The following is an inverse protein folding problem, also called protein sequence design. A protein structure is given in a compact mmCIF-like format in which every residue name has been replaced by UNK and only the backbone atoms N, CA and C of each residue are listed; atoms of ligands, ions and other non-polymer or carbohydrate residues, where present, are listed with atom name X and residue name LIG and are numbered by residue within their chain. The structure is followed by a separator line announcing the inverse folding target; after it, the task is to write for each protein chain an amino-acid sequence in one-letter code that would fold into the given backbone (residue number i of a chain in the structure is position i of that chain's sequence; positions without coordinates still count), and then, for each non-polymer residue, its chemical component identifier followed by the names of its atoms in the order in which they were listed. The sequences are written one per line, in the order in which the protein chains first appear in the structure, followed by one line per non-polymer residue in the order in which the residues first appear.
data_IF_751531764044
#
_entry.id   IF_751531764044
#
_cell.length_a   1.000
_cell.length_b   1.000
_cell.length_c   1.000
_cell.angle_alpha   90.00
_cell.angle_beta   90.00
_cell.angle_gamma   90.00
#
_symmetry.space_group_name_H-M   'P 1'
#
loop_
_entity.id
_entity.type
_entity.pdbx_description
1 polymer ?
#
# COMPACT_ATOMS: atom_id res chain seq x y z
N UNK A 1 -1.16 -14.58 -7.50
CA UNK A 1 -0.89 -13.89 -6.48
C UNK A 1 0.30 -13.60 -5.82
N UNK A 2 1.24 -13.75 -6.38
CA UNK A 2 2.27 -13.01 -6.41
C UNK A 2 2.44 -11.46 -7.45
N UNK A 3 1.76 -11.81 -8.36
CA UNK A 3 2.34 -10.68 -9.36
C UNK A 3 0.80 -9.22 -8.91
N UNK A 4 -0.11 -9.37 -7.52
CA UNK A 4 -0.73 -8.07 -7.36
C UNK A 4 -0.65 -7.92 -6.32
N UNK A 5 0.06 -8.93 -5.43
CA UNK A 5 1.15 -7.85 -4.39
C UNK A 5 2.20 -7.04 -5.15
N UNK A 6 3.23 -7.49 -5.72
CA UNK A 6 4.11 -7.28 -6.89
C UNK A 6 3.60 -5.30 -7.08
N UNK A 7 2.47 -5.85 -7.89
CA UNK A 7 1.52 -4.18 -8.30
C UNK A 7 1.28 -3.64 -7.61
N UNK A 8 0.88 -3.73 -6.00
CA UNK A 8 0.35 -3.07 -5.48
C UNK A 8 1.19 -2.75 -4.51
N UNK A 9 2.36 -3.06 -4.33
CA UNK A 9 3.62 -2.70 -3.71
C UNK A 9 4.39 -2.13 -4.69
N UNK A 10 4.49 -2.00 -6.19
CA UNK A 10 4.64 -0.73 -7.10
C UNK A 10 3.73 0.66 -6.93
N UNK A 11 2.51 0.22 -6.95
CA UNK A 11 1.68 1.17 -6.29
C UNK A 11 2.11 2.43 -5.20
N UNK A 12 2.15 1.86 -4.26
CA UNK A 12 2.68 2.55 -2.72
C UNK A 12 3.99 2.93 -3.46
N UNK A 13 5.21 2.57 -3.89
CA UNK A 13 6.28 3.67 -4.23
C UNK A 13 6.04 4.71 -4.89
N UNK A 14 5.01 4.43 -6.02
CA UNK A 14 4.52 5.59 -7.22
C UNK A 14 3.88 6.41 -6.32
N UNK A 15 3.23 6.29 -5.10
CA UNK A 15 2.09 7.59 -4.83
C UNK A 15 3.31 8.29 -3.75
N UNK A 16 3.02 9.82 -4.08
CA UNK A 16 3.75 10.88 -3.63
C UNK A 16 2.97 11.33 -1.87
N UNK A 17 4.01 12.33 -1.39
CA UNK A 17 3.18 12.65 0.19
C UNK A 17 2.55 14.27 -0.32
N UNK A 18 1.28 14.20 0.09
CA UNK A 18 0.79 15.75 0.27
C UNK A 18 1.88 16.47 0.69
N UNK A 19 2.15 17.89 0.08
CA UNK A 19 0.74 18.28 -0.64
C UNK A 19 0.56 17.86 -2.33
N UNK A 20 1.81 17.06 -2.62
CA UNK A 20 1.69 16.60 -3.92
C UNK A 20 0.94 15.45 -4.53
N UNK A 21 0.17 15.08 -5.72
CA UNK A 21 -0.80 14.19 -5.99
C UNK A 21 -0.19 13.93 -7.13
N UNK A 22 -0.78 12.32 -7.79
CA UNK A 22 -0.59 11.87 -9.05
C UNK A 22 -2.10 10.99 -9.37
N UNK A 23 -2.56 11.40 -10.37
CA UNK A 23 -3.47 10.69 -11.25
C UNK A 23 -3.61 9.51 -11.34
N UNK A 24 -4.75 8.35 -10.74
CA UNK A 24 -4.72 7.32 -11.23
C UNK A 24 -4.26 6.81 -12.86
N UNK A 25 -4.61 7.58 -14.05
CA UNK A 25 -3.87 7.51 -14.89
C UNK A 25 -2.27 7.40 -15.21
N UNK A 26 -1.90 8.33 -14.79
CA UNK A 26 -0.38 8.51 -14.39
C UNK A 26 0.44 7.08 -13.58
N UNK A 27 -0.56 6.21 -12.57
CA UNK A 27 -0.37 5.41 -12.27
C UNK A 27 -0.19 3.71 -13.21
N UNK A 28 -1.64 3.77 -13.52
CA UNK A 28 -1.35 3.21 -14.57
C UNK A 28 -0.55 2.85 -15.73
N UNK A 29 -0.32 4.19 -16.21
CA UNK A 29 0.88 3.87 -17.38
C UNK A 29 2.30 3.56 -16.70
N UNK A 30 2.51 4.30 -15.07
CA UNK A 30 3.75 3.97 -14.61
C UNK A 30 3.61 2.12 -14.38
N UNK A 31 2.49 1.55 -14.38
CA UNK A 31 2.42 -0.11 -13.63
C UNK A 31 2.55 -0.68 -15.40
N UNK A 32 2.30 -0.01 -16.68
CA UNK A 32 2.23 -0.05 -18.07
C UNK A 32 3.79 -0.41 -18.31
N UNK A 33 4.51 0.93 -18.20
CA UNK A 33 5.71 0.80 -17.93
C UNK A 33 6.69 -0.37 -17.38
N UNK A 34 6.46 -0.40 -16.45
CA UNK A 34 6.77 -1.47 -15.49
C UNK A 34 6.89 -3.63 -15.65
N UNK A 35 5.61 -3.47 -17.06
CA UNK A 35 5.44 -4.53 -17.73
C UNK A 35 4.14 -5.44 -17.10
N UNK A 36 3.14 -4.75 -16.15
CA UNK A 36 2.31 -4.96 -15.68
C UNK A 36 1.00 -4.92 -16.66
N UNK A 37 0.65 -5.74 -16.91
CA UNK A 37 -1.33 -5.74 -17.93
C UNK A 37 -2.25 -5.61 -17.32
N UNK A 38 -2.53 -4.54 -17.13
CA UNK A 38 -3.94 -4.27 -15.77
C UNK A 38 -4.36 -3.29 -16.51
N UNK A 39 -5.79 -3.16 -16.66
CA UNK A 39 -6.69 -1.85 -16.82
C UNK A 39 -6.85 -0.83 -15.75
N UNK A 40 -7.14 0.09 -16.02
CA UNK A 40 -7.16 1.55 -14.90
C UNK A 40 -8.47 1.25 -14.06
N UNK A 41 -9.18 0.18 -14.33
CA UNK A 41 -10.22 -0.11 -13.40
C UNK A 41 -9.83 -0.89 -11.93
N UNK A 42 -8.77 -1.82 -12.45
CA UNK A 42 -7.59 -2.78 -11.52
C UNK A 42 -6.99 -2.03 -10.96
N UNK A 43 -6.02 -0.42 -11.18
CA UNK A 43 -5.49 0.35 -10.51
C UNK A 43 -6.17 0.59 -9.60
N UNK A 44 -7.45 1.35 -10.17
CA UNK A 44 -8.68 2.15 -9.11
C UNK A 44 -8.80 1.54 -7.85
N UNK A 45 -9.54 -0.19 -8.13
CA UNK A 45 -9.82 -0.92 -7.17
C UNK A 45 -8.44 -1.51 -6.20
N UNK A 46 -7.19 -1.79 -6.45
CA UNK A 46 -6.23 -2.12 -5.55
C UNK A 46 -5.69 -0.49 -4.88
N UNK A 47 -6.15 0.79 -5.21
CA UNK A 47 -5.62 1.47 -4.89
C UNK A 47 -7.05 2.04 -3.73
N UNK A 48 -7.78 1.67 -3.83
CA UNK A 48 -9.23 1.37 -3.13
C UNK A 48 -9.04 0.80 -1.71
N UNK A 49 -8.70 -0.65 -2.48
CA UNK A 49 -8.26 -1.76 -1.29
C UNK A 49 -6.92 -1.14 -0.52
N UNK A 50 -5.70 -0.54 -1.20
CA UNK A 50 -4.80 -0.37 0.14
C UNK A 50 -5.25 0.92 0.81
N UNK A 51 -6.13 2.34 0.56
CA UNK A 51 -6.74 3.23 1.34
C UNK A 51 -7.37 2.59 2.35
N UNK A 52 -7.88 1.52 2.30
CA UNK A 52 -7.97 0.80 3.47
C UNK A 52 -7.53 0.67 4.59
N UNK A 53 -5.88 0.08 4.23
CA UNK A 53 -4.71 -0.53 5.13
C UNK A 53 -3.74 0.47 5.33
N UNK A 54 -3.55 1.48 4.36
CA UNK A 54 -2.55 2.72 4.43
C UNK A 54 -3.01 3.76 4.74
N UNK A 55 -2.25 5.01 5.18
CA UNK A 55 -3.14 5.98 5.09
C UNK A 55 -2.90 7.41 3.64
N UNK A 56 -3.46 6.75 2.76
CA UNK A 56 -3.50 7.21 1.41
C UNK A 56 -4.86 7.70 1.50
N UNK A 57 -4.56 9.00 1.15
CA UNK A 57 -6.10 9.75 0.65
C UNK A 57 -6.33 10.18 -1.40
N UNK A 58 -7.36 10.22 -1.12
CA UNK A 58 -7.46 10.65 -2.43
C UNK A 58 -8.71 11.93 -2.74
N UNK A 59 -8.34 12.36 -3.57
CA UNK A 59 -9.25 13.91 -4.36
C UNK A 59 -9.98 13.66 -6.03
N UNK A 60 -10.24 14.29 -6.34
CA UNK A 60 -11.27 14.30 -7.59
C UNK A 60 -10.27 15.27 -8.23
N UNK A 61 -9.52 16.09 -9.19
CA UNK A 61 -9.22 17.03 -10.07
C UNK A 61 -9.27 16.72 -11.41
N UNK A 62 -9.73 17.35 -11.83
CA UNK A 62 -10.47 17.44 -13.25
C UNK A 62 -11.32 16.52 -13.60
N UNK A 63 -10.96 15.09 -14.25
CA UNK A 63 -11.70 14.66 -14.75
C UNK A 63 -11.59 13.10 -14.35
N UNK A 64 -10.33 12.88 -13.37
CA UNK A 64 -10.39 11.74 -12.69
C UNK A 64 -9.59 11.96 -11.05
N UNK A 65 -9.26 10.94 -10.84
CA UNK A 65 -9.07 10.37 -9.36
C UNK A 65 -7.50 10.91 -9.15
N UNK A 66 -7.24 11.63 -7.79
CA UNK A 66 -6.19 11.77 -7.82
C UNK A 66 -5.59 11.44 -6.39
N UNK A 67 -4.52 10.71 -6.21
CA UNK A 67 -4.12 10.17 -5.21
C UNK A 67 -2.47 10.40 -4.33
N UNK A 68 -2.09 10.42 -3.42
CA UNK A 68 -1.42 10.80 -2.19
C UNK A 68 -1.23 10.04 -1.05
N UNK A 69 -0.04 9.61 -0.69
CA UNK A 69 -0.15 9.93 1.21
C UNK A 69 -0.40 10.80 2.20
N UNK A 70 -1.33 10.48 2.99
CA UNK A 70 -1.72 11.51 3.72
C UNK A 70 -0.36 12.52 4.32
N UNK A 71 -0.59 13.62 5.16
CA UNK A 71 0.55 14.27 5.00
C UNK A 71 0.87 13.85 6.98
N UNK A 72 1.83 13.98 7.50
CA UNK A 72 1.70 13.64 8.41
C UNK A 72 1.94 12.20 8.73
N UNK A 73 1.49 11.20 7.50
CA UNK A 73 1.57 9.64 7.53
C UNK A 73 3.22 9.07 8.10
N UNK A 74 3.40 8.64 8.90
CA UNK A 74 4.76 7.77 8.93
C UNK A 74 5.49 7.70 8.08
N UNK A 75 6.58 8.39 7.88
CA UNK A 75 7.57 7.79 6.76
C UNK A 75 7.67 6.22 7.35
N UNK A 76 7.67 5.41 6.13
CA UNK A 76 7.88 3.56 6.09
C UNK A 76 9.54 3.52 6.15
N UNK A 77 10.11 4.24 7.42
CA UNK A 77 11.19 4.07 7.75
C UNK A 77 10.99 3.10 8.91
N UNK A 78 11.62 1.82 8.92
CA UNK A 78 11.63 0.58 9.88
C UNK A 78 12.69 0.76 9.66
N UNK A 79 13.58 0.82 10.67
CA UNK A 79 15.30 0.23 10.53
C UNK A 79 15.34 -1.42 10.00
N UNK A 80 15.92 -1.59 9.37
CA UNK A 80 15.94 -2.91 9.16
C UNK A 80 15.04 -3.68 8.24
N UNK A 81 13.74 -3.36 8.05
CA UNK A 81 12.88 -3.49 7.72
C UNK A 81 12.57 -2.97 5.97
N UNK A 82 12.35 -3.90 4.89
CA UNK A 82 12.60 -2.99 3.43
C UNK A 82 10.76 -2.64 3.62
N UNK A 83 10.40 -1.20 3.00
CA UNK A 83 9.13 -1.28 3.09
C UNK A 83 8.34 -2.53 2.57
N UNK A 84 8.80 -2.98 1.35
CA UNK A 84 8.07 -4.10 0.75
C UNK A 84 7.61 -5.59 2.16
N UNK A 85 8.80 -5.58 2.83
CA UNK A 85 8.98 -6.39 3.94
C UNK A 85 7.89 -6.03 5.73
N UNK A 86 7.56 -4.94 5.36
CA UNK A 86 6.52 -4.15 6.16
C UNK A 86 4.97 -4.00 6.02
N UNK A 87 4.76 -4.17 4.14
CA UNK A 87 3.57 -4.20 3.60
C UNK A 87 3.28 -6.15 3.59
N UNK A 88 4.30 -6.92 3.36
CA UNK A 88 3.95 -8.42 3.37
C UNK A 88 3.81 -8.67 5.17
N UNK A 89 4.25 -8.01 6.26
CA UNK A 89 3.58 -8.10 7.55
C UNK A 89 2.57 -8.09 7.75
N UNK A 90 1.88 -6.71 7.52
CA UNK A 90 0.88 -6.11 7.61
C UNK A 90 -0.57 -6.55 6.69
N UNK A 91 -0.07 -7.34 5.51
CA UNK A 91 -0.94 -8.26 4.98
C UNK A 91 -1.38 -9.87 5.66
N UNK A 92 0.04 -10.24 6.38
CA UNK A 92 0.19 -11.02 7.26
C UNK A 92 -0.82 -11.29 8.10
N UNK A 93 -0.39 -10.32 8.93
CA UNK A 93 -1.43 -9.70 10.12
C UNK A 93 -3.00 -9.74 9.65
N UNK A 94 -3.55 -8.65 8.57
CA UNK A 94 -4.69 -8.79 8.37
C UNK A 94 -5.25 -10.06 8.11
N UNK A 95 -4.50 -10.88 7.31
CA UNK A 95 -5.01 -11.72 6.13
C UNK A 95 -5.05 -13.17 7.27
N UNK A 96 -4.05 -13.35 7.94
CA UNK A 96 -3.79 -14.42 9.09
C UNK A 96 -4.90 -14.13 10.48
N UNK A 97 -5.31 -12.97 10.65
CA UNK A 97 -5.66 -12.40 12.23
C UNK A 97 -7.08 -13.32 12.14
N UNK A 98 -8.09 -13.75 11.13
CA UNK A 98 -9.46 -14.50 11.04
C UNK A 98 -9.06 -15.79 11.06
N UNK A 99 -7.75 -16.56 11.06
CA UNK A 99 -7.46 -17.97 10.92
C UNK A 99 -6.66 -18.28 11.60
N UNK A 100 -5.95 -17.39 12.53
CA UNK A 100 -5.38 -17.87 13.86
C UNK A 100 -5.57 -17.85 15.24
N UNK A 101 -5.14 -18.40 15.94
CA UNK A 101 -5.22 -18.47 17.26
C UNK A 101 -4.56 -17.30 17.85
N UNK A 102 -5.70 -16.60 18.94
CA UNK A 102 -5.01 -15.49 19.32
C UNK A 102 -3.87 -15.26 19.80
N UNK A 103 -3.61 -16.01 20.58
CA UNK A 103 -1.54 -16.37 20.91
C UNK A 103 -0.90 -16.14 19.80
N UNK A 104 -1.08 -16.82 18.76
CA UNK A 104 0.09 -16.96 17.44
C UNK A 104 -0.32 -15.11 16.48
N UNK A 105 -1.51 -14.36 16.67
CA UNK A 105 -1.66 -12.73 16.41
C UNK A 105 -0.48 -12.28 17.58
N UNK A 106 -0.76 -12.59 18.57
CA UNK A 106 -0.49 -11.46 19.60
C UNK A 106 1.32 -12.12 19.58
N UNK A 107 1.89 -12.53 18.91
CA UNK A 107 3.36 -12.97 18.26
C UNK A 107 3.28 -12.38 17.04
N UNK A 108 2.93 -11.98 16.72
CA UNK A 108 3.07 -11.34 15.56
C UNK A 108 2.90 -9.55 15.86
N UNK A 109 2.22 -9.22 16.55
CA UNK A 109 2.24 -8.07 17.26
C UNK A 109 3.09 -7.49 17.88
N UNK A 110 3.83 -8.22 18.65
CA UNK A 110 4.81 -8.27 19.66
C UNK A 110 6.10 -7.91 18.70
N UNK A 111 6.27 -8.12 17.90
CA UNK A 111 7.62 -7.62 17.28
C UNK A 111 7.54 -6.34 15.86
N UNK A 112 6.58 -5.93 16.66
CA UNK A 112 6.46 -4.58 15.85
C UNK A 112 6.77 -3.24 16.76
N UNK A 113 6.79 -3.84 18.03
CA UNK A 113 6.90 -2.46 19.16
C UNK A 113 8.29 -2.46 19.93
N UNK A 114 9.21 -3.60 19.45
CA UNK A 114 10.46 -3.59 20.13
C UNK A 114 11.91 -3.04 18.91
N UNK A 115 11.62 -1.35 19.28
CA UNK A 115 12.59 -0.63 18.11
C UNK A 115 12.53 0.67 19.39
N UNK A 116 12.88 1.07 20.35
CA UNK A 116 13.08 1.87 20.99
C UNK A 116 14.58 2.34 20.95
#
# INVERSE_FOLDING_TARGET
MADSLHRQWTLLRALPRQPRWVATADLHERLTEEGFDVSRRTVQRDLNSLSSLFPLVSDEAGTGQIWAWMEGAPVLDLPGLSPASALAFRLAELHLRPILAPEAVDALALRLVVAS
#
